data_IF_637494003732
#
_entry.id   IF_637494003732
#
_cell.length_a   1.000
_cell.length_b   1.000
_cell.length_c   1.000
_cell.angle_alpha   90.00
_cell.angle_beta   90.00
_cell.angle_gamma   90.00
#
_symmetry.space_group_name_H-M   'P 1'
#
loop_
_entity.id
_entity.type
_entity.pdbx_description
1 polymer ?
#
# COMPACT_ATOMS: atom_id res chain seq x y z
N UNK A 1 -12.59 14.83 -12.20
CA UNK A 1 -12.01 13.58 -11.70
C UNK A 1 -10.76 13.32 -12.94
N UNK A 2 -10.06 12.53 -11.65
CA UNK A 2 -8.77 11.75 -12.63
C UNK A 2 -7.98 10.85 -11.69
N UNK A 3 -7.29 10.44 -11.61
CA UNK A 3 -6.27 9.12 -10.92
C UNK A 3 -6.58 9.44 -9.27
N UNK A 4 -6.81 8.58 -8.67
CA UNK A 4 -7.05 8.43 -7.10
C UNK A 4 -5.56 7.93 -6.94
N UNK A 5 -5.47 6.95 -6.80
CA UNK A 5 -3.91 6.12 -6.65
C UNK A 5 -3.76 5.10 -7.75
N UNK A 6 -2.86 4.36 -7.11
CA UNK A 6 -2.75 3.12 -7.89
C UNK A 6 -2.09 1.84 -7.18
N UNK A 7 -3.05 0.77 -7.37
CA UNK A 7 -2.73 -0.51 -6.56
C UNK A 7 -1.63 -1.30 -7.31
N UNK A 8 -1.18 -2.28 -6.59
CA UNK A 8 -0.43 -3.26 -6.66
C UNK A 8 -0.67 -4.19 -6.38
N UNK A 9 -1.39 -5.55 -7.26
CA UNK A 9 -1.42 -6.73 -6.28
C UNK A 9 0.37 -7.09 -5.58
N UNK A 10 -0.04 -7.66 -4.29
CA UNK A 10 1.13 -8.47 -3.79
C UNK A 10 0.80 -10.26 -3.06
N UNK A 11 1.42 -10.23 -2.65
CA UNK A 11 1.34 -12.16 -2.30
C UNK A 11 1.00 -11.42 -0.87
N UNK A 12 2.11 -11.19 -0.04
CA UNK A 12 1.47 -10.28 1.54
C UNK A 12 1.74 -9.04 1.26
N UNK A 13 0.64 -8.47 2.28
CA UNK A 13 0.80 -7.04 2.25
C UNK A 13 1.49 -7.09 3.10
N UNK A 14 1.66 -7.70 4.72
CA UNK A 14 2.23 -7.48 5.78
C UNK A 14 3.75 -7.16 5.26
N UNK A 15 4.68 -8.27 4.67
CA UNK A 15 5.73 -8.68 4.27
C UNK A 15 6.32 -7.00 3.15
N UNK A 16 5.23 -6.89 2.17
CA UNK A 16 5.44 -5.89 1.06
C UNK A 16 5.73 -4.24 2.03
N UNK A 17 4.60 -4.39 2.72
CA UNK A 17 4.19 -3.19 3.87
C UNK A 17 6.44 -2.56 4.17
N UNK A 18 5.97 -3.87 5.26
CA UNK A 18 7.50 -4.01 5.67
C UNK A 18 8.43 -3.59 5.01
N UNK A 19 9.05 -4.12 4.22
CA UNK A 19 10.16 -4.13 2.62
C UNK A 19 10.28 -2.39 2.92
N UNK A 20 8.68 -2.13 2.13
CA UNK A 20 8.71 -0.58 2.11
C UNK A 20 9.24 0.12 3.23
N UNK A 21 9.12 0.22 4.23
CA UNK A 21 9.60 0.61 5.37
C UNK A 21 10.87 0.64 5.83
N UNK A 22 11.40 -0.75 5.34
CA UNK A 22 12.53 -1.15 5.79
C UNK A 22 13.69 -0.27 4.26
N UNK A 23 12.81 -0.04 3.62
CA UNK A 23 13.68 0.54 2.17
C UNK A 23 13.92 2.42 2.13
N UNK A 24 13.12 2.72 3.54
CA UNK A 24 13.41 4.08 3.88
C UNK A 24 11.95 4.83 3.04
N UNK A 25 10.71 3.98 2.76
CA UNK A 25 9.69 4.50 2.40
C UNK A 25 8.58 4.53 3.72
N UNK A 26 7.64 5.39 3.53
CA UNK A 26 7.02 5.66 4.29
C UNK A 26 4.62 5.03 4.43
N UNK A 27 4.91 4.30 5.24
CA UNK A 27 3.82 3.88 5.46
C UNK A 27 2.51 4.53 6.11
N UNK A 28 0.93 4.71 5.11
CA UNK A 28 0.29 5.33 6.37
C UNK A 28 -0.29 4.35 7.28
N UNK A 29 -0.84 2.90 6.88
CA UNK A 29 -1.18 1.89 7.67
C UNK A 29 -0.09 1.29 8.61
N UNK A 30 0.09 1.30 9.48
CA UNK A 30 0.68 0.73 10.63
C UNK A 30 0.97 -0.87 10.33
N UNK A 31 -0.10 -1.39 9.90
CA UNK A 31 -0.55 -2.87 9.70
C UNK A 31 -1.19 -2.92 8.41
N UNK A 32 -1.92 -4.36 7.87
CA UNK A 32 -2.67 -4.04 6.80
C UNK A 32 -3.93 -4.60 7.19
N UNK A 33 -5.22 -4.28 6.57
CA UNK A 33 -6.43 -4.05 7.05
C UNK A 33 -7.28 -4.37 6.05
N UNK A 34 -8.76 -4.58 6.30
CA UNK A 34 -10.07 -5.40 5.58
C UNK A 34 -9.71 -4.17 3.91
N UNK A 35 -10.01 -4.71 2.80
CA UNK A 35 -10.25 -4.14 2.01
C UNK A 35 -11.47 -4.38 0.98
N UNK A 36 -11.83 -4.15 -0.10
CA UNK A 36 -12.93 -4.06 -0.49
C UNK A 36 -13.10 -5.44 -1.33
N UNK A 37 -14.07 -6.37 -1.55
CA UNK A 37 -14.14 -7.70 -2.10
C UNK A 37 -13.16 -8.71 -1.58
N UNK A 38 -13.41 -8.37 -0.06
CA UNK A 38 -12.54 -9.57 0.50
C UNK A 38 -10.86 -9.29 0.71
N UNK A 39 -10.31 -8.46 0.14
CA UNK A 39 -9.06 -8.60 0.06
C UNK A 39 -8.49 -7.86 1.58
N UNK A 40 -7.20 -8.06 1.49
CA UNK A 40 -6.35 -7.25 2.54
C UNK A 40 -5.35 -6.32 1.89
N UNK A 41 -5.44 -5.23 2.52
CA UNK A 41 -4.85 -4.00 1.91
C UNK A 41 -3.86 -2.84 3.33
N UNK A 42 -2.81 -2.45 2.22
CA UNK A 42 -2.37 -1.19 2.92
C UNK A 42 -1.99 -0.35 1.96
N UNK A 43 -1.70 0.98 2.83
CA UNK A 43 -1.56 2.17 1.57
C UNK A 43 -0.32 2.98 2.28
N UNK A 44 0.44 2.96 1.15
CA UNK A 44 2.32 3.98 1.45
C UNK A 44 1.64 4.91 1.01
N UNK A 45 2.18 6.13 1.98
CA UNK A 45 2.04 7.46 1.59
C UNK A 45 2.94 8.22 0.53
N UNK A 46 2.16 9.25 -0.14
CA UNK A 46 2.70 9.92 -1.39
C UNK A 46 4.04 10.28 -1.37
N UNK A 47 4.58 11.05 0.01
CA UNK A 47 5.92 11.38 -0.11
C UNK A 47 7.27 10.27 -0.01
N UNK A 48 6.57 9.28 -0.61
CA UNK A 48 7.90 8.05 -1.00
C UNK A 48 7.85 7.82 -2.11
N UNK A 49 6.80 8.19 -2.84
CA UNK A 49 6.68 7.66 -4.04
C UNK A 49 5.80 8.41 -4.82
N UNK A 50 7.16 9.86 -4.89
CA UNK A 50 6.68 10.94 -6.39
C UNK A 50 5.67 11.52 -6.52
N UNK A 51 4.76 11.12 -4.98
CA UNK A 51 3.44 12.35 -4.87
C UNK A 51 2.42 11.24 -5.36
N UNK A 52 2.59 9.98 -5.52
CA UNK A 52 1.11 9.02 -5.99
C UNK A 52 1.28 7.83 -4.58
N UNK A 53 -0.30 8.06 -4.66
CA UNK A 53 -0.67 7.12 -3.13
C UNK A 53 -0.48 5.71 -4.14
N UNK A 54 -0.23 5.09 -2.76
CA UNK A 54 -0.03 3.50 -3.50
C UNK A 54 -1.17 2.84 -2.41
N UNK A 55 -1.83 1.67 -2.88
CA UNK A 55 -2.70 0.40 -2.05
C UNK A 55 -1.38 -0.78 -2.57
N UNK A 56 -1.35 -1.50 -1.78
CA UNK A 56 -0.87 -2.99 -1.95
C UNK A 56 -2.33 -3.84 -1.54
N UNK A 57 -2.63 -4.71 -2.05
CA UNK A 57 -3.55 -5.49 -2.58
C UNK A 57 -2.98 -7.01 -2.24
N UNK A 58 -3.92 -7.33 -1.64
CA UNK A 58 -3.80 -9.39 -1.29
C UNK A 58 -5.14 -9.70 -1.55
N UNK A 59 -4.59 -11.31 -2.43
CA UNK A 59 -6.46 -11.26 -2.60
C UNK A 59 -6.42 -12.77 -1.09
#
# INVERSE_FOLDING_TARGET
>A
EGMHHVGYRVDDCGEALAAIVAAGGRAIDEAPRPGSRGTTVAFVHPKGSFGTLIELVQE
#
